data_IF_586602028762
#
_entry.id   IF_586602028762
#
_cell.length_a   1.000
_cell.length_b   1.000
_cell.length_c   1.000
_cell.angle_alpha   90.00
_cell.angle_beta   90.00
_cell.angle_gamma   90.00
#
_symmetry.space_group_name_H-M   'P 1'
#
loop_
_entity.id
_entity.type
_entity.pdbx_description
1 polymer ?
#
# COMPACT_ATOMS: atom_id res chain seq x y z
N UNK A 1 -20.67 17.74 -22.30
CA UNK A 1 -21.11 19.13 -20.88
C UNK A 1 -19.97 20.03 -20.43
N UNK A 2 -18.98 19.22 -19.81
CA UNK A 2 -17.77 19.49 -19.69
C UNK A 2 -17.26 20.77 -20.83
N UNK A 3 -16.57 20.11 -21.82
CA UNK A 3 -15.78 20.77 -22.85
C UNK A 3 -16.57 21.43 -24.07
N UNK A 4 -18.05 20.77 -24.33
CA UNK A 4 -18.43 21.30 -25.80
C UNK A 4 -19.04 22.86 -25.21
N UNK A 5 -20.16 22.48 -23.94
CA UNK A 5 -21.07 23.61 -23.62
C UNK A 5 -20.14 24.82 -22.81
N UNK A 6 -19.13 24.28 -21.92
CA UNK A 6 -18.41 25.12 -20.28
C UNK A 6 -17.09 25.75 -21.36
N UNK A 7 -17.00 25.47 -22.19
CA UNK A 7 -15.62 25.61 -23.29
C UNK A 7 -14.34 25.27 -22.19
N UNK A 8 -14.00 24.09 -21.48
CA UNK A 8 -13.43 23.73 -20.61
C UNK A 8 -12.23 22.81 -21.56
N UNK A 9 -10.72 23.64 -21.25
CA UNK A 9 -9.79 22.61 -21.82
C UNK A 9 -8.94 21.50 -21.43
N UNK A 10 -9.72 20.20 -22.05
CA UNK A 10 -9.03 19.07 -21.26
C UNK A 10 -7.44 18.81 -21.51
N UNK A 11 -6.24 18.67 -21.09
CA UNK A 11 -5.36 18.27 -20.95
C UNK A 11 -4.78 17.02 -21.38
N UNK A 12 -5.67 16.29 -21.44
CA UNK A 12 -5.90 14.53 -21.40
C UNK A 12 -6.57 13.89 -22.60
N UNK A 13 -6.17 12.84 -23.64
CA UNK A 13 -7.43 12.62 -24.50
C UNK A 13 -7.04 10.97 -24.31
N UNK A 14 -8.41 10.13 -24.11
CA UNK A 14 -8.60 9.08 -24.20
C UNK A 14 -7.59 8.16 -25.28
N UNK A 15 -7.19 6.99 -24.70
CA UNK A 15 -6.34 6.36 -25.93
C UNK A 15 -6.81 5.46 -26.96
N UNK A 16 -8.16 4.94 -26.69
CA UNK A 16 -9.25 4.42 -27.70
C UNK A 16 -9.73 5.58 -28.62
N UNK A 17 -10.78 6.44 -28.05
CA UNK A 17 -11.40 6.95 -28.71
C UNK A 17 -10.91 8.22 -29.17
N UNK A 18 -9.47 9.02 -28.65
CA UNK A 18 -9.25 10.40 -28.69
C UNK A 18 -10.09 11.92 -28.44
N UNK A 19 -11.65 11.19 -27.33
CA UNK A 19 -11.62 12.21 -26.75
C UNK A 19 -11.30 12.50 -25.61
N UNK A 20 -11.39 14.31 -24.84
CA UNK A 20 -11.19 14.77 -24.27
C UNK A 20 -11.31 13.79 -22.80
N UNK A 21 -10.52 13.62 -22.24
CA UNK A 21 -10.32 12.41 -20.51
C UNK A 21 -11.51 13.57 -19.88
N UNK A 22 -12.29 12.40 -19.19
CA UNK A 22 -12.92 12.75 -18.16
C UNK A 22 -12.16 12.00 -16.28
N UNK A 23 -11.31 11.70 -16.60
CA UNK A 23 -10.61 10.44 -15.86
C UNK A 23 -10.75 11.76 -14.62
N UNK A 24 -10.31 10.98 -13.10
CA UNK A 24 -10.50 11.86 -11.99
C UNK A 24 -9.03 12.84 -11.66
N UNK A 25 -7.76 12.43 -11.94
CA UNK A 25 -6.77 13.90 -12.30
C UNK A 25 -7.18 14.61 -13.15
N UNK A 26 -8.00 14.45 -14.23
CA UNK A 26 -8.35 15.48 -15.36
C UNK A 26 -9.70 16.43 -14.53
N UNK A 27 -10.51 15.79 -13.83
CA UNK A 27 -11.69 16.31 -13.52
C UNK A 27 -11.35 16.85 -11.60
N UNK A 28 -9.93 16.60 -11.51
CA UNK A 28 -9.43 17.36 -10.23
C UNK A 28 -8.41 18.60 -10.62
N UNK A 29 -8.31 18.49 -11.89
CA UNK A 29 -7.69 19.72 -12.51
C UNK A 29 -8.26 20.78 -12.75
N UNK A 30 -9.41 20.16 -13.73
CA UNK A 30 -10.57 21.53 -13.64
C UNK A 30 -11.45 21.59 -13.01
N UNK A 31 -11.31 21.14 -11.61
CA UNK A 31 -12.48 21.34 -10.17
C UNK A 31 -11.63 22.77 -9.74
N UNK A 32 -10.06 23.57 -10.57
CA UNK A 32 -9.92 24.56 -9.84
C UNK A 32 -10.12 25.63 -10.54
N UNK A 33 -11.17 25.33 -11.45
CA UNK A 33 -11.32 26.52 -12.80
C UNK A 33 -13.25 26.55 -12.57
N UNK A 34 -13.53 25.68 -12.02
CA UNK A 34 -14.85 25.28 -11.84
C UNK A 34 -15.93 24.32 -11.02
N UNK A 35 -16.91 24.25 -10.44
CA UNK A 35 -17.58 23.60 -9.47
C UNK A 35 -17.58 22.52 -9.85
N UNK A 36 -18.87 22.11 -11.19
CA UNK A 36 -18.80 21.05 -11.76
C UNK A 36 -17.92 19.52 -11.67
N UNK A 37 -16.85 19.92 -11.79
CA UNK A 37 -16.12 18.83 -12.13
C UNK A 37 -15.67 17.89 -10.64
N UNK A 38 -15.91 18.94 -9.26
CA UNK A 38 -15.60 18.46 -8.09
C UNK A 38 -17.09 17.63 -8.15
N UNK A 39 -18.22 18.12 -8.72
CA UNK A 39 -20.04 17.21 -8.13
C UNK A 39 -19.52 16.12 -9.15
N UNK A 40 -18.72 16.24 -10.28
CA UNK A 40 -19.03 14.98 -10.84
C UNK A 40 -18.38 13.95 -10.45
N UNK A 41 -17.02 13.90 -9.18
CA UNK A 41 -16.11 13.20 -8.60
C UNK A 41 -17.10 12.53 -7.83
N UNK A 42 -17.39 13.89 -6.91
CA UNK A 42 -18.15 13.36 -5.81
C UNK A 42 -19.46 12.36 -6.10
N UNK A 43 -20.12 12.65 -7.08
CA UNK A 43 -21.11 11.68 -7.05
C UNK A 43 -20.69 10.10 -8.00
N UNK A 44 -19.54 10.31 -8.93
CA UNK A 44 -18.33 8.79 -9.27
C UNK A 44 -18.35 8.36 -8.05
N UNK A 45 -17.78 8.91 -6.90
CA UNK A 45 -17.55 8.40 -5.62
C UNK A 45 -18.43 7.31 -4.98
N UNK A 46 -19.69 8.16 -4.93
CA UNK A 46 -20.78 7.50 -4.07
C UNK A 46 -21.30 6.91 -5.19
N UNK A 47 -21.33 6.87 -6.33
CA UNK A 47 -22.05 5.85 -6.86
C UNK A 47 -20.80 4.45 -7.24
N UNK A 48 -20.06 4.47 -7.09
CA UNK A 48 -18.87 3.61 -7.01
C UNK A 48 -19.29 2.89 -5.42
N UNK A 49 -19.30 3.38 -4.58
CA UNK A 49 -19.62 2.95 -3.23
C UNK A 49 -20.62 2.27 -3.04
N UNK A 50 -21.97 3.10 -3.79
CA UNK A 50 -23.08 2.18 -4.00
C UNK A 50 -23.30 0.93 -4.99
N UNK A 51 -22.95 0.69 -5.61
CA UNK A 51 -22.58 -0.10 -6.80
C UNK A 51 -21.56 -1.17 -6.68
N UNK A 52 -20.68 -0.85 -6.01
CA UNK A 52 -19.70 -2.09 -5.69
C UNK A 52 -19.92 -2.91 -4.33
N UNK A 53 -20.48 -1.96 -3.29
CA UNK A 53 -19.95 -2.48 -2.35
C UNK A 53 -21.96 -2.58 -1.66
N UNK A 54 -22.15 -1.31 -1.38
CA UNK A 54 -23.73 -1.85 -0.90
C UNK A 54 -24.64 -2.58 -1.31
N UNK A 55 -24.66 -2.08 -3.01
CA UNK A 55 -25.40 -2.72 -3.63
C UNK A 55 -25.35 -4.26 -3.82
N UNK A 56 -24.28 -4.75 -4.31
CA UNK A 56 -23.45 -5.82 -4.56
C UNK A 56 -22.93 -7.04 -3.42
N UNK A 57 -22.71 -6.44 -2.02
CA UNK A 57 -22.84 -7.09 -1.33
C UNK A 57 -23.21 -8.04 -0.42
N UNK A 58 -24.33 -7.40 -0.53
CA UNK A 58 -25.88 -8.49 -0.01
C UNK A 58 -26.08 -9.56 -0.61
N UNK A 59 -25.75 -9.12 -1.93
CA UNK A 59 -26.25 -10.57 -3.28
C UNK A 59 -24.79 -11.24 -3.50
N UNK A 60 -23.80 -11.16 -2.68
CA UNK A 60 -22.76 -12.22 -2.37
C UNK A 60 -22.74 -12.89 -0.88
N UNK A 61 -23.64 -13.10 -0.13
CA UNK A 61 -24.03 -13.44 1.11
C UNK A 61 -24.21 -15.30 0.53
N UNK A 62 -23.32 -15.94 0.93
CA UNK A 62 -23.71 -17.40 0.72
C UNK A 62 -24.81 -17.74 1.87
N UNK A 63 -26.02 -18.85 1.75
CA UNK A 63 -27.04 -18.63 2.14
C UNK A 63 -27.06 -19.86 3.17
N UNK A 64 -25.79 -20.74 3.11
CA UNK A 64 -25.72 -21.93 3.42
C UNK A 64 -24.84 -21.71 5.16
N UNK A 65 -24.09 -20.04 5.10
CA UNK A 65 -22.99 -20.20 6.24
C UNK A 65 -23.51 -18.62 6.82
N UNK A 66 -24.43 -18.06 5.67
CA UNK A 66 -24.64 -16.59 5.97
C UNK A 66 -23.57 -14.95 5.67
N UNK A 67 -22.65 -16.22 5.20
CA UNK A 67 -21.05 -15.05 5.20
C UNK A 67 -20.46 -15.03 3.61
N UNK A 68 -19.62 -13.77 3.32
CA UNK A 68 -19.65 -13.47 2.06
C UNK A 68 -17.81 -14.47 2.02
N UNK A 69 -17.87 -15.33 1.20
CA UNK A 69 -16.55 -16.06 0.88
C UNK A 69 -15.75 -15.11 -0.31
N UNK A 70 -14.93 -14.76 -0.50
CA UNK A 70 -13.78 -13.76 -0.89
C UNK A 70 -13.19 -15.11 -1.52
N UNK A 71 -12.45 -14.99 -3.23
CA UNK A 71 -11.90 -15.59 -3.35
C UNK A 71 -9.94 -15.37 -3.24
N UNK A 72 -9.17 -15.80 -3.16
CA UNK A 72 -8.18 -15.20 -2.76
C UNK A 72 -7.06 -15.60 -4.09
N UNK A 73 -6.42 -15.25 -5.09
CA UNK A 73 -5.29 -15.35 -6.37
C UNK A 73 -4.34 -15.61 -5.62
N UNK A 74 -3.79 -16.70 -5.09
CA UNK A 74 -2.29 -17.10 -5.15
C UNK A 74 -1.19 -16.63 -6.42
N UNK A 75 -1.39 -16.35 -7.27
CA UNK A 75 -0.42 -16.95 -8.48
C UNK A 75 -0.85 -16.08 -9.44
N UNK A 76 -1.43 -14.60 -9.27
CA UNK A 76 -1.61 -14.11 -10.23
C UNK A 76 -0.71 -12.60 -10.06
N UNK A 77 -0.32 -11.92 -9.10
CA UNK A 77 0.31 -10.73 -9.12
C UNK A 77 1.74 -11.06 -9.38
N UNK A 78 2.52 -10.33 -10.20
CA UNK A 78 4.16 -10.65 -10.35
C UNK A 78 4.57 -10.60 -9.00
N UNK A 79 4.31 -9.57 -7.98
CA UNK A 79 5.22 -9.25 -6.79
C UNK A 79 5.18 -10.35 -5.82
N UNK A 80 4.30 -11.59 -6.27
CA UNK A 80 3.81 -12.30 -5.38
C UNK A 80 2.51 -11.89 -4.03
N UNK A 81 2.50 -10.78 -4.21
CA UNK A 81 0.74 -10.52 -3.62
C UNK A 81 -0.26 -11.38 -3.70
N UNK A 82 -1.01 -11.63 -2.65
CA UNK A 82 -2.35 -11.83 -2.58
C UNK A 82 -3.31 -11.21 -3.45
N UNK A 83 -3.95 -11.21 -4.80
CA UNK A 83 -5.56 -10.20 -4.36
C UNK A 83 -6.69 -11.18 -4.41
N UNK A 84 -7.50 -10.62 -3.90
CA UNK A 84 -9.52 -10.72 -3.98
C UNK A 84 -10.11 -10.59 -4.81
N UNK A 85 -11.02 -10.99 -5.14
CA UNK A 85 -12.00 -11.54 -6.22
C UNK A 85 -13.34 -11.86 -5.50
N UNK A 86 -14.36 -11.16 -6.11
CA UNK A 86 -15.66 -11.79 -5.80
C UNK A 86 -16.56 -11.95 -3.57
N UNK A 87 -15.81 -10.70 -3.64
CA UNK A 87 -15.63 -9.40 -3.90
C UNK A 87 -14.16 -9.34 -3.84
N UNK A 88 -13.83 -8.35 -4.24
CA UNK A 88 -12.34 -7.81 -3.91
C UNK A 88 -12.43 -7.05 -2.69
N UNK A 89 -11.99 -7.40 -1.76
CA UNK A 89 -11.78 -6.73 -0.33
C UNK A 89 -10.86 -5.86 -0.09
N UNK A 90 -9.60 -5.81 -0.78
CA UNK A 90 -8.50 -4.92 -0.45
C UNK A 90 -9.24 -3.64 -0.85
N UNK A 91 -9.95 -3.19 -1.43
CA UNK A 91 -10.16 -1.72 -2.26
C UNK A 91 -11.32 -0.85 -1.27
N UNK A 92 -11.67 -1.29 0.02
CA UNK A 92 -12.70 -0.83 0.66
C UNK A 92 -12.09 0.14 1.44
N UNK A 93 -12.36 1.20 0.49
CA UNK A 93 -12.06 2.63 1.31
C UNK A 93 -12.13 2.72 2.85
N UNK A 94 -10.96 3.01 3.14
CA UNK A 94 -10.68 3.69 5.25
C UNK A 94 -10.90 4.83 5.29
N UNK A 95 -10.42 6.10 4.58
CA UNK A 95 -10.28 7.15 4.72
C UNK A 95 -11.55 8.14 4.69
N UNK A 96 -12.38 7.75 3.79
CA UNK A 96 -13.77 8.37 3.41
C UNK A 96 -14.29 8.24 4.56
N UNK A 97 -15.42 9.05 5.48
CA UNK A 97 -16.44 8.59 6.35
C UNK A 97 -17.63 7.68 5.94
N UNK A 98 -17.93 7.78 4.61
CA UNK A 98 -19.02 6.99 3.29
C UNK A 98 -18.14 4.95 3.39
N UNK A 99 -17.01 5.31 2.79
CA UNK A 99 -15.68 3.59 3.64
C UNK A 99 -15.57 3.44 4.40
N UNK A 100 -15.62 4.01 5.77
CA UNK A 100 -15.89 3.59 6.86
C UNK A 100 -16.66 2.75 7.33
N UNK A 101 -18.06 3.95 6.74
CA UNK A 101 -19.84 3.30 7.27
C UNK A 101 -19.67 2.03 6.34
N UNK A 102 -19.41 1.30 5.30
CA UNK A 102 -19.22 0.32 4.39
C UNK A 102 -18.71 -0.81 5.43
N UNK A 103 -17.13 -0.07 5.71
CA UNK A 103 -16.56 -1.55 6.76
C UNK A 103 -17.75 -1.87 8.91
N UNK A 104 -18.12 -0.62 8.72
CA UNK A 104 -18.81 -0.87 10.59
C UNK A 104 -20.13 -1.98 9.35
N UNK A 105 -20.17 -2.40 8.18
CA UNK A 105 -21.45 -3.50 8.03
C UNK A 105 -20.48 -5.40 7.91
N UNK A 106 -19.03 -4.97 8.16
CA UNK A 106 -17.83 -6.11 8.50
C UNK A 106 -18.22 -6.17 10.26
N UNK A 107 -19.03 -7.29 10.49
CA UNK A 107 -19.18 -7.20 12.00
C UNK A 107 -18.38 -9.04 12.48
N UNK A 108 -18.31 -9.02 13.42
CA UNK A 108 -17.65 -10.10 14.35
C UNK A 108 -18.87 -11.51 14.45
N UNK A 109 -18.45 -12.71 14.50
CA UNK A 109 -19.94 -13.71 14.71
C UNK A 109 -20.04 -13.27 16.34
N UNK A 110 -21.58 -13.71 16.54
CA UNK A 110 -21.71 -13.46 18.11
C UNK A 110 -20.83 -13.64 19.60
N UNK A 111 -20.44 -13.01 19.87
CA UNK A 111 -19.50 -14.07 21.42
C UNK A 111 -18.08 -13.66 20.67
N UNK A 112 -17.74 -13.25 19.57
CA UNK A 112 -16.42 -12.73 19.07
C UNK A 112 -16.49 -11.65 18.68
N UNK A 113 -14.84 -11.07 18.43
CA UNK A 113 -14.62 -9.71 18.03
C UNK A 113 -13.81 -9.91 16.89
N UNK A 114 -13.89 -9.03 15.93
CA UNK A 114 -12.23 -8.72 15.14
C UNK A 114 -10.97 -8.23 15.57
N UNK A 115 -10.31 -9.04 15.28
CA UNK A 115 -8.77 -8.69 15.41
C UNK A 115 -7.60 -8.08 14.11
N UNK A 116 -7.68 -7.31 14.19
CA UNK A 116 -7.06 -6.16 12.89
C UNK A 116 -5.40 -6.22 13.46
N UNK A 117 -4.05 -6.88 12.66
CA UNK A 117 -3.04 -6.77 12.70
C UNK A 117 -2.12 -6.45 11.55
N UNK A 118 -1.76 -5.22 11.77
CA UNK A 118 -0.94 -4.44 10.49
C UNK A 118 0.21 -4.37 10.73
N UNK A 119 1.05 -4.63 9.82
CA UNK A 119 2.36 -4.47 10.10
C UNK A 119 3.06 -3.11 10.27
N UNK A 120 3.37 -2.01 10.95
CA UNK A 120 3.88 -0.51 10.84
C UNK A 120 4.85 -0.57 10.07
N UNK A 121 4.53 0.14 8.29
CA UNK A 121 6.08 0.19 7.09
C UNK A 121 6.55 -0.49 6.87
N UNK A 122 6.14 -1.76 6.68
CA UNK A 122 6.52 -3.19 6.35
C UNK A 122 7.71 -2.74 5.25
N UNK A 123 7.50 -2.28 3.85
CA UNK A 123 8.39 -2.15 2.78
C UNK A 123 9.70 -1.67 2.86
N UNK A 124 8.84 -0.06 3.90
CA UNK A 124 10.56 0.55 4.40
C UNK A 124 11.61 0.09 5.68
N UNK A 125 11.24 -0.98 6.04
CA UNK A 125 11.46 -2.00 7.21
C UNK A 125 12.29 -2.80 6.35
N UNK A 126 11.71 -3.18 4.81
CA UNK A 126 12.55 -4.27 3.65
C UNK A 126 13.47 -3.28 3.20
N UNK A 127 13.04 -2.15 3.15
CA UNK A 127 14.37 -0.96 2.17
C UNK A 127 15.72 -0.69 3.26
N UNK A 128 15.17 -1.04 4.33
CA UNK A 128 16.25 -0.43 5.13
C UNK A 128 17.20 -2.15 5.17
N UNK A 129 16.81 -3.03 5.37
CA UNK A 129 17.52 -4.31 5.77
C UNK A 129 18.03 -4.91 4.46
N UNK A 130 17.82 -4.44 3.13
CA UNK A 130 17.68 -4.54 1.64
C UNK A 130 19.15 -3.54 1.76
N UNK A 131 18.97 -2.31 2.01
CA UNK A 131 19.74 -1.28 1.58
C UNK A 131 21.17 -1.05 2.71
N UNK A 132 21.26 -2.17 3.83
CA UNK A 132 22.27 -2.08 4.64
C UNK A 132 22.27 -0.55 5.38
N UNK A 133 21.62 0.62 4.80
CA UNK A 133 21.24 1.71 5.36
C UNK A 133 21.27 1.99 6.50
N UNK A 134 22.42 2.50 7.38
CA UNK A 134 22.81 2.68 9.03
C UNK A 134 21.54 3.68 9.62
N UNK A 135 21.90 4.66 8.44
CA UNK A 135 20.76 5.76 9.28
C UNK A 135 18.95 5.58 9.05
N UNK A 136 18.97 4.69 8.50
CA UNK A 136 17.35 4.20 8.04
C UNK A 136 17.20 3.07 9.41
N UNK A 137 18.04 2.30 9.48
CA UNK A 137 18.28 0.94 10.31
C UNK A 137 18.32 1.45 11.93
N UNK A 138 18.98 2.97 12.40
CA UNK A 138 18.97 3.24 13.39
C UNK A 138 17.97 4.09 13.76
N UNK A 139 17.11 4.61 12.75
CA UNK A 139 15.92 5.14 12.51
C UNK A 139 14.41 4.32 13.36
N UNK A 140 14.42 3.02 12.52
CA UNK A 140 13.76 2.17 12.90
C UNK A 140 13.73 1.61 14.53
N UNK A 141 15.35 1.43 14.88
CA UNK A 141 15.49 1.28 15.87
C UNK A 141 15.51 1.83 17.22
N UNK A 142 15.45 3.23 16.95
CA UNK A 142 14.84 4.45 18.07
C UNK A 142 13.43 4.40 17.92
N UNK A 143 12.36 3.38 17.09
CA UNK A 143 11.18 3.46 17.02
C UNK A 143 10.93 5.05 16.29
N UNK A 144 11.43 5.44 15.78
CA UNK A 144 11.07 7.07 15.16
C UNK A 144 9.82 6.61 14.07
N UNK A 145 9.27 7.50 14.08
CA UNK A 145 8.12 7.37 12.41
C UNK A 145 9.28 8.19 11.23
N UNK A 146 9.42 7.34 10.23
CA UNK A 146 10.51 7.88 9.30
C UNK A 146 9.79 8.50 7.95
N UNK A 147 9.04 8.92 8.06
CA UNK A 147 8.15 10.04 7.41
C UNK A 147 8.29 11.07 8.32
N UNK A 148 8.66 11.09 9.85
CA UNK A 148 8.56 12.80 10.22
C UNK A 148 10.14 13.07 10.20
N UNK A 149 10.68 11.78 10.73
CA UNK A 149 12.78 12.43 10.19
C UNK A 149 12.43 12.68 9.20
N UNK A 150 12.11 12.02 7.75
CA UNK A 150 12.60 12.87 7.00
C UNK A 150 12.13 13.65 6.54
N UNK A 151 10.69 14.07 6.69
CA UNK A 151 9.67 15.32 6.90
C UNK A 151 10.84 16.66 7.08
N UNK A 152 11.25 16.57 8.33
CA UNK A 152 12.82 17.10 9.54
C UNK A 152 13.66 17.24 8.29
N UNK A 153 14.24 16.24 7.94
CA UNK A 153 15.87 16.54 6.96
C UNK A 153 15.21 17.17 5.86
N UNK A 154 14.19 16.52 4.93
CA UNK A 154 13.93 17.16 3.57
C UNK A 154 13.74 18.74 3.55
N UNK A 155 12.85 18.98 4.17
CA UNK A 155 12.08 20.40 4.48
C UNK A 155 12.98 21.20 5.51
N UNK A 156 13.58 20.57 6.26
CA UNK A 156 14.35 21.24 7.22
C UNK A 156 13.37 22.57 8.00
N UNK A 157 13.73 23.34 9.42
CA UNK A 157 12.88 24.01 9.80
C UNK A 157 11.99 25.06 9.66
N UNK A 158 12.69 25.60 7.94
CA UNK A 158 12.60 26.68 7.54
C UNK A 158 10.96 26.63 6.55
N UNK A 159 10.97 25.29 6.35
CA UNK A 159 9.73 24.74 6.05
C UNK A 159 8.14 25.87 6.21
N UNK A 160 7.53 26.80 5.37
CA UNK A 160 6.10 26.99 5.84
C UNK A 160 5.53 26.31 5.48
N UNK A 161 5.33 24.70 5.27
CA UNK A 161 4.36 24.05 4.77
C UNK A 161 4.16 23.58 6.49
N UNK A 162 2.56 23.16 6.91
CA UNK A 162 2.56 22.82 8.28
C UNK A 162 2.60 21.27 8.35
N UNK A 163 3.32 21.22 9.77
CA UNK A 163 3.72 19.57 9.84
C UNK A 163 3.28 18.13 9.42
N UNK A 164 1.92 18.42 9.70
CA UNK A 164 0.85 17.14 8.41
C UNK A 164 1.20 17.15 7.22
N UNK A 165 1.49 18.24 6.53
CA UNK A 165 1.60 18.42 5.45
C UNK A 165 2.94 17.94 4.92
N UNK A 166 3.69 18.35 5.47
CA UNK A 166 4.92 17.95 5.44
C UNK A 166 4.99 16.21 5.66
N UNK A 167 4.63 15.89 6.74
CA UNK A 167 4.43 14.33 6.77
C UNK A 167 4.19 13.89 5.47
N UNK A 168 2.73 14.51 4.97
CA UNK A 168 1.92 14.11 3.79
C UNK A 168 2.93 13.66 3.01
N UNK A 169 3.62 14.87 2.48
CA UNK A 169 4.54 15.47 1.40
C UNK A 169 6.03 13.81 1.33
N UNK A 170 7.04 13.84 2.51
CA UNK A 170 8.03 13.20 2.94
C UNK A 170 6.88 11.60 2.87
N UNK A 171 5.98 10.79 3.04
CA UNK A 171 5.10 9.90 2.91
C UNK A 171 5.12 9.57 1.44
N UNK A 172 4.64 10.43 0.55
CA UNK A 172 4.96 10.62 -1.03
C UNK A 172 6.22 10.42 -1.68
N UNK A 173 7.34 10.84 -0.81
CA UNK A 173 8.83 10.68 -1.37
C UNK A 173 9.22 9.58 -1.28
N UNK A 174 9.11 9.14 0.04
CA UNK A 174 9.38 7.54 0.28
C UNK A 174 9.12 6.71 -0.48
N UNK A 175 7.80 6.95 -0.81
CA UNK A 175 6.90 5.62 -1.54
C UNK A 175 7.00 5.68 -2.68
N UNK A 176 7.56 7.35 -3.80
CA UNK A 176 8.12 7.45 -5.15
C UNK A 176 9.62 6.59 -4.85
N UNK A 177 10.35 7.10 -4.44
CA UNK A 177 11.50 6.16 -4.11
C UNK A 177 11.26 4.43 -4.25
N UNK A 178 10.49 4.05 -3.59
CA UNK A 178 10.31 2.59 -3.39
C UNK A 178 9.54 1.97 -4.48
N UNK A 179 8.88 2.85 -5.08
CA UNK A 179 8.23 2.32 -6.92
C UNK A 179 8.79 3.02 -7.99
N UNK A 180 10.28 4.04 -8.03
CA UNK A 180 10.74 4.20 -8.67
C UNK A 180 9.91 5.20 -9.47
N UNK A 181 8.90 6.13 -9.21
CA UNK A 181 8.32 7.20 -9.51
C UNK A 181 9.26 8.56 -10.33
N UNK A 182 9.13 9.03 -11.28
CA UNK A 182 10.32 9.92 -11.61
C UNK A 182 9.57 11.46 -10.97
N UNK A 183 10.74 12.36 -10.89
CA UNK A 183 10.40 13.59 -10.41
C UNK A 183 9.09 13.93 -11.27
N UNK A 184 8.66 13.96 -12.16
CA UNK A 184 7.79 14.50 -13.11
C UNK A 184 6.49 14.23 -12.82
N UNK A 185 6.37 12.59 -11.90
CA UNK A 185 5.31 11.84 -11.44
C UNK A 185 5.18 12.71 -9.92
N UNK A 186 6.23 12.13 -9.01
CA UNK A 186 6.16 13.08 -7.51
C UNK A 186 5.72 14.83 -8.28
N UNK A 187 6.41 15.42 -8.31
CA UNK A 187 5.80 16.46 -8.71
C UNK A 187 4.34 16.99 -9.12
N UNK A 188 3.79 16.49 -9.79
CA UNK A 188 2.24 16.09 -10.25
C UNK A 188 1.64 15.47 -8.85
N UNK A 189 2.15 14.50 -8.24
CA UNK A 189 1.38 13.79 -7.04
C UNK A 189 1.46 14.95 -5.63
N UNK A 190 2.76 15.93 -5.14
CA UNK A 190 2.63 16.75 -4.30
C UNK A 190 2.45 18.06 -4.64
N UNK A 191 1.80 18.68 -5.75
CA UNK A 191 1.44 19.70 -6.24
C UNK A 191 2.96 20.54 -6.67
N UNK A 192 4.27 20.17 -6.54
CA UNK A 192 5.39 21.09 -6.96
C UNK A 192 6.10 21.17 -8.26
N UNK A 193 7.07 22.20 -8.37
CA UNK A 193 7.63 22.25 -9.61
C UNK A 193 8.35 21.19 -9.91
N UNK A 194 8.57 20.49 -10.97
CA UNK A 194 9.51 19.46 -11.01
C UNK A 194 11.30 19.22 -10.51
N UNK A 195 11.55 20.68 -10.67
CA UNK A 195 13.43 21.18 -10.02
C UNK A 195 12.68 20.71 -8.78
N UNK A 196 11.60 20.86 -7.70
CA UNK A 196 11.84 21.39 -6.34
C UNK A 196 11.38 19.39 -6.07
N UNK A 197 10.62 18.82 -6.72
CA UNK A 197 10.59 17.29 -6.69
C UNK A 197 12.10 16.56 -7.14
N UNK A 198 12.96 17.03 -7.75
CA UNK A 198 14.13 16.03 -7.78
C UNK A 198 15.19 16.88 -6.73
N UNK A 199 15.61 17.92 -6.52
CA UNK A 199 15.41 18.50 -5.01
C UNK A 199 15.43 17.60 -3.98
N UNK A 200 14.07 17.07 -3.65
CA UNK A 200 13.83 16.24 -2.58
C UNK A 200 13.94 14.83 -3.04
N UNK A 201 14.15 14.62 -4.02
CA UNK A 201 14.70 13.34 -4.63
C UNK A 201 16.48 12.94 -4.02
N UNK A 202 16.87 14.15 -4.32
CA UNK A 202 18.32 14.34 -4.29
C UNK A 202 18.69 14.40 -3.08
N UNK A 203 17.91 15.42 -1.87
CA UNK A 203 18.33 14.94 -0.61
C UNK A 203 17.85 14.04 0.24
N UNK A 204 17.39 13.11 -0.39
CA UNK A 204 16.98 11.62 0.67
C UNK A 204 18.44 10.93 -0.06
N UNK A 205 18.61 10.75 -0.68
CA UNK A 205 19.34 10.09 -1.42
C UNK A 205 21.00 10.90 -0.68
N UNK A 206 20.70 12.00 -0.35
CA UNK A 206 22.35 11.88 0.01
C UNK A 206 22.20 12.00 1.53
N UNK A 207 20.75 11.59 2.36
CA UNK A 207 20.64 11.16 3.36
C UNK A 207 21.21 9.89 3.66
N UNK A 208 20.12 8.75 2.47
CA UNK A 208 20.53 7.50 2.51
C UNK A 208 20.79 7.35 2.06
N UNK A 209 22.38 7.57 1.51
CA UNK A 209 23.28 6.91 0.30
C UNK A 209 23.18 5.46 -0.13
N UNK A 210 23.11 4.36 1.01
CA UNK A 210 23.55 3.05 0.72
C UNK A 210 21.71 3.02 0.26
N UNK A 211 20.64 3.24 0.52
CA UNK A 211 19.51 3.19 -0.25
C UNK A 211 19.61 3.67 -1.77
N UNK A 212 20.66 4.45 -1.98
CA UNK A 212 20.72 5.03 -3.77
C UNK A 212 21.60 3.73 -4.39
N UNK A 213 22.44 3.12 -3.55
CA UNK A 213 23.28 2.11 -4.09
C UNK A 213 22.66 0.97 -3.99
N UNK A 214 22.04 0.39 -3.12
CA UNK A 214 21.29 -0.60 -3.25
C UNK A 214 20.64 -0.71 -4.58
N UNK A 215 19.52 0.36 -4.96
CA UNK A 215 18.82 0.77 -6.16
C UNK A 215 19.78 0.53 -7.34
N UNK A 216 20.49 1.64 -7.58
CA UNK A 216 21.42 1.55 -8.75
C UNK A 216 22.37 -0.63 -9.27
N UNK A 217 22.65 -0.79 -7.78
CA UNK A 217 23.37 -2.09 -8.13
C UNK A 217 22.09 -3.31 -8.38
N UNK A 218 21.22 -2.97 -7.87
CA UNK A 218 19.70 -4.21 -8.36
C UNK A 218 19.41 -3.99 -9.66
N UNK A 219 19.28 -2.73 -10.02
CA UNK A 219 19.11 -2.49 -11.83
C UNK A 219 20.52 -2.76 -12.58
N UNK A 220 21.62 -2.46 -12.42
CA UNK A 220 22.59 -3.39 -13.30
C UNK A 220 22.86 -4.42 -12.67
N UNK A 221 22.61 -5.37 -11.71
CA UNK A 221 22.54 -6.62 -11.96
C UNK A 221 21.34 -7.36 -12.56
N UNK A 222 19.97 -6.47 -12.51
CA UNK A 222 19.14 -7.15 -13.20
C UNK A 222 19.01 -6.73 -14.59
N UNK A 223 19.96 -5.90 -15.88
CA UNK A 223 20.27 -5.56 -17.04
C UNK A 223 21.02 -6.96 -17.41
N UNK A 224 22.05 -7.10 -16.22
CA UNK A 224 22.36 -8.26 -17.06
C UNK A 224 22.22 -9.78 -16.95
N UNK A 225 20.79 -9.98 -16.07
CA UNK A 225 20.43 -11.30 -15.08
C UNK A 225 19.40 -10.98 -16.04
N UNK A 226 18.34 -10.34 -16.28
CA UNK A 226 16.66 -10.03 -16.80
C UNK A 226 16.11 -10.57 -15.32
N UNK A 227 16.80 -10.45 -13.85
CA UNK A 227 15.77 -11.16 -13.46
C UNK A 227 16.33 -10.68 -11.85
N UNK A 228 14.93 -10.29 -10.91
CA UNK A 228 15.27 -9.97 -9.75
C UNK A 228 14.66 -10.88 -8.54
N UNK A 229 15.23 -11.42 -7.14
CA UNK A 229 14.89 -12.03 -6.11
C UNK A 229 14.06 -11.35 -4.82
N UNK A 230 13.56 -11.69 -4.37
CA UNK A 230 12.81 -11.09 -2.72
C UNK A 230 13.69 -11.65 -1.99
N UNK A 231 13.76 -11.48 -0.52
CA UNK A 231 14.90 -12.27 0.93
C UNK A 231 14.21 -13.54 1.14
N UNK A 232 13.62 -14.26 0.38
CA UNK A 232 12.90 -15.67 0.54
C UNK A 232 13.15 -16.25 -0.91
N UNK A 233 13.78 -15.61 -1.56
CA UNK A 233 14.36 -16.25 -3.02
C UNK A 233 13.41 -16.29 -4.09
N UNK A 234 11.84 -15.80 -4.31
CA UNK A 234 11.05 -15.37 -5.05
C UNK A 234 11.45 -14.92 -6.57
N UNK A 235 11.35 -15.44 -7.51
CA UNK A 235 11.82 -15.27 -8.83
C UNK A 235 11.17 -14.43 -9.30
N UNK A 236 11.52 -12.73 -9.82
CA UNK A 236 10.69 -12.34 -11.15
C UNK A 236 11.60 -12.04 -12.60
N UNK A 237 11.13 -12.52 -13.43
CA UNK A 237 11.86 -12.24 -14.62
C UNK A 237 11.43 -11.01 -15.52
N UNK A 238 12.22 -10.18 -15.93
CA UNK A 238 12.14 -9.03 -16.36
C UNK A 238 12.99 -9.19 -18.12
N UNK A 239 12.01 -9.32 -18.67
CA UNK A 239 12.64 -9.34 -20.23
C UNK A 239 12.87 -7.94 -21.05
N UNK A 240 11.76 -7.25 -20.56
CA UNK A 240 11.82 -5.88 -21.54
C UNK A 240 13.04 -4.95 -20.12
N UNK A 241 14.10 -5.09 -19.59
CA UNK A 241 15.11 -4.46 -19.72
C UNK A 241 16.26 -4.70 -20.52
N UNK A 242 15.84 -5.32 -21.44
CA UNK A 242 16.84 -5.09 -22.97
C UNK A 242 15.54 -4.94 -23.86
N UNK A 243 15.13 -4.29 -23.94
CA UNK A 243 13.86 -3.28 -25.09
C UNK A 243 14.56 -2.38 -25.32
N UNK A 244 14.96 -1.98 -26.59
CA UNK A 244 14.83 -0.90 -27.10
C UNK A 244 14.41 0.41 -26.65
N UNK A 245 13.26 0.13 -26.81
CA UNK A 245 12.17 1.37 -26.25
C UNK A 245 12.56 1.97 -24.67
N UNK A 246 12.80 3.14 -24.67
CA UNK A 246 13.54 3.38 -23.22
C UNK A 246 11.89 3.33 -22.43
N UNK A 247 10.77 3.63 -22.67
CA UNK A 247 9.64 3.90 -21.69
C UNK A 247 9.40 2.55 -21.35
N UNK A 248 9.27 1.22 -22.13
CA UNK A 248 9.40 -0.08 -21.72
C UNK A 248 10.24 -0.34 -20.43
N UNK A 249 11.63 -0.52 -20.92
CA UNK A 249 12.91 -0.58 -20.55
C UNK A 249 12.99 0.11 -19.11
N UNK A 250 12.72 1.34 -19.21
CA UNK A 250 12.06 2.41 -17.29
C UNK A 250 10.95 1.76 -16.94
N UNK A 251 10.04 0.86 -17.37
CA UNK A 251 9.23 0.65 -16.36
C UNK A 251 9.70 -0.73 -15.76
N UNK A 252 10.66 -1.72 -16.82
CA UNK A 252 11.06 -2.89 -16.39
C UNK A 252 12.45 -2.87 -15.36
N UNK A 253 13.01 -1.32 -15.31
CA UNK A 253 13.92 -0.48 -14.02
C UNK A 253 12.84 -0.32 -12.69
N UNK A 254 11.73 0.25 -12.83
CA UNK A 254 10.75 0.32 -11.35
C UNK A 254 10.52 -0.96 -11.43
N UNK A 255 10.02 -1.99 -12.11
CA UNK A 255 9.70 -3.09 -11.59
C UNK A 255 11.01 -3.88 -10.71
N UNK A 256 11.94 -3.89 -11.51
CA UNK A 256 13.24 -4.55 -10.61
C UNK A 256 13.89 -3.61 -9.55
N UNK A 257 13.42 -2.57 -9.16
CA UNK A 257 13.74 -1.92 -7.96
C UNK A 257 12.43 -2.28 -6.78
N UNK A 258 11.82 -2.23 -7.40
CA UNK A 258 9.53 -2.34 -6.29
C UNK A 258 10.08 -4.06 -5.55
N UNK A 259 10.27 -5.08 -6.86
CA UNK A 259 10.12 -6.25 -6.87
C UNK A 259 10.85 -6.93 -5.05
N UNK A 260 11.81 -6.38 -5.51
CA UNK A 260 12.96 -6.99 -3.84
C UNK A 260 12.23 -6.32 -2.27
N UNK A 261 11.74 -5.63 -2.41
CA UNK A 261 10.98 -5.13 -1.68
C UNK A 261 9.66 -5.02 -1.30
N UNK A 262 8.67 -5.49 -2.36
CA UNK A 262 7.53 -5.01 -2.00
C UNK A 262 6.94 -7.20 -2.19
N UNK A 263 7.57 -7.90 -3.22
CA UNK A 263 8.04 -9.27 -3.19
C UNK A 263 8.29 -9.71 -1.63
N UNK A 264 9.30 -9.16 -0.91
CA UNK A 264 9.90 -9.26 0.38
C UNK A 264 8.82 -9.38 1.55
N UNK A 265 7.73 -7.94 1.25
CA UNK A 265 6.92 -7.95 2.55
C UNK A 265 5.79 -8.95 2.15
N UNK A 266 5.35 -9.55 1.08
CA UNK A 266 4.44 -10.56 0.50
C UNK A 266 4.65 -11.79 0.77
N UNK A 267 5.79 -11.89 1.06
CA UNK A 267 6.21 -12.95 1.21
C UNK A 267 6.39 -13.57 3.16
N UNK A 268 7.03 -12.07 3.54
CA UNK A 268 6.66 -11.85 4.85
C UNK A 268 5.17 -12.27 5.44
N UNK A 269 4.57 -11.86 5.09
CA UNK A 269 3.16 -11.73 5.45
C UNK A 269 2.32 -13.01 5.14
N UNK A 270 3.03 -13.90 4.11
CA UNK A 270 2.80 -15.52 3.90
C UNK A 270 3.01 -16.05 4.95
N UNK A 271 4.50 -15.71 4.84
CA UNK A 271 5.02 -16.68 6.42
C UNK A 271 4.60 -16.71 7.46
N UNK A 272 4.18 -15.31 8.07
CA UNK A 272 3.31 -14.96 9.23
C UNK A 272 1.81 -15.71 9.57
N UNK A 273 1.30 -15.49 8.17
CA UNK A 273 -0.33 -16.68 7.99
C UNK A 273 0.12 -18.28 8.22
N UNK A 274 1.07 -18.47 7.83
CA UNK A 274 1.89 -19.88 8.23
C UNK A 274 1.89 -20.44 9.62
N UNK A 275 2.77 -19.19 10.13
CA UNK A 275 3.44 -19.62 11.51
C UNK A 275 2.26 -19.42 12.27
N UNK A 276 1.41 -17.97 11.97
CA UNK A 276 -0.09 -18.16 12.91
C UNK A 276 -0.77 -19.35 12.99
N UNK A 277 -1.16 -19.42 11.28
CA UNK A 277 -2.00 -21.21 11.26
C UNK A 277 -1.27 -22.00 12.75
N UNK A 278 -0.26 -22.71 12.55
CA UNK A 278 0.47 -23.38 12.90
C UNK A 278 0.23 -23.07 14.63
N UNK A 279 0.69 -21.60 15.33
CA UNK A 279 0.76 -21.35 16.88
C UNK A 279 -0.60 -21.17 17.40
N UNK A 280 -1.88 -20.68 16.85
CA UNK A 280 -3.24 -21.27 16.95
C UNK A 280 -3.77 -22.64 16.91
N UNK A 281 -3.09 -23.83 15.89
CA UNK A 281 -3.70 -25.06 15.74
C UNK A 281 -3.16 -25.77 17.40
N UNK A 282 -1.90 -25.16 17.64
CA UNK A 282 -0.66 -25.87 18.99
C UNK A 282 -1.37 -25.39 20.23
N UNK A 283 -2.15 -24.56 20.15
CA UNK A 283 -2.51 -23.91 21.26
C UNK A 283 -3.76 -24.34 21.67
N UNK A 284 -4.56 -24.51 20.52
CA UNK A 284 -6.10 -24.85 20.86
C UNK A 284 -6.95 -23.95 20.50
N UNK A 285 -6.51 -22.64 20.89
CA UNK A 285 -6.93 -21.16 20.04
C UNK A 285 -7.86 -21.63 19.03
N UNK A 286 -9.65 -21.21 19.09
CA UNK A 286 -10.83 -21.07 18.15
C UNK A 286 -10.75 -19.79 17.13
N UNK A 287 -9.19 -18.69 17.59
CA UNK A 287 -9.33 -17.42 16.39
C UNK A 287 -8.84 -18.05 15.44
N UNK A 288 -9.68 -17.25 14.22
CA UNK A 288 -9.57 -17.87 12.67
C UNK A 288 -9.34 -16.72 12.18
N UNK A 289 -8.11 -16.87 11.28
CA UNK A 289 -7.80 -16.12 9.95
C UNK A 289 -9.20 -15.93 8.67
N UNK A 290 -9.51 -14.67 9.14
CA UNK A 290 -10.67 -14.26 7.79
C UNK A 290 -10.19 -13.63 6.64
N UNK A 291 -9.16 -12.75 6.85
CA UNK A 291 -9.07 -12.45 5.56
C UNK A 291 -7.73 -11.83 6.01
N UNK A 292 -6.72 -11.31 4.55
CA UNK A 292 -5.71 -10.91 4.48
C UNK A 292 -5.96 -9.20 3.73
N UNK A 293 -5.58 -8.69 4.41
CA UNK A 293 -5.20 -6.96 3.25
C UNK A 293 -4.39 -6.42 3.41
N UNK A 294 -3.47 -5.78 2.44
CA UNK A 294 -2.30 -5.47 1.89
C UNK A 294 -1.30 -6.47 2.92
N UNK A 295 -0.46 -5.34 4.46
CA UNK A 295 0.48 -5.71 5.42
C UNK A 295 -0.76 -6.58 6.73
N UNK A 296 -1.86 -6.62 6.24
CA UNK A 296 -2.77 -6.58 7.52
C UNK A 296 -3.33 -8.26 7.45
N UNK A 297 -3.61 -8.72 8.57
CA UNK A 297 -3.98 -9.61 9.01
C UNK A 297 -5.65 -9.71 9.80
N UNK A 298 -6.88 -9.97 9.63
CA UNK A 298 -7.99 -9.97 10.36
C UNK A 298 -8.26 -11.27 10.36
N UNK A 299 -8.33 -11.18 12.07
CA UNK A 299 -9.12 -12.40 12.58
C UNK A 299 -9.98 -11.95 13.03
N UNK A 300 -11.09 -13.08 13.34
CA UNK A 300 -12.33 -13.44 13.94
C UNK A 300 -11.79 -14.48 15.48
N UNK A 301 -12.27 -13.79 16.56
CA UNK A 301 -11.83 -14.08 18.09
C UNK A 301 -12.28 -14.17 18.90
N UNK A 302 -12.70 -15.32 19.95
CA UNK A 302 -13.90 -15.04 20.90
C UNK A 302 -13.51 -14.48 21.41
N UNK A 303 -14.68 -14.04 22.25
CA UNK A 303 -13.95 -12.37 23.45
C UNK A 303 -13.15 -13.36 24.50
N UNK A 304 -13.18 -14.54 24.85
CA UNK A 304 -12.70 -14.70 26.20
C UNK A 304 -11.40 -15.12 25.45
N UNK A 305 -10.66 -15.19 24.19
CA UNK A 305 -9.53 -15.69 24.02
C UNK A 305 -8.62 -13.83 22.81
N UNK A 306 -9.83 -13.07 23.33
CA UNK A 306 -9.45 -12.20 22.76
C UNK A 306 -7.87 -11.65 22.79
N UNK A 307 -7.63 -11.46 24.19
CA UNK A 307 -6.26 -10.72 24.45
C UNK A 307 -4.98 -11.54 24.04
N UNK A 308 -5.31 -13.02 24.35
CA UNK A 308 -4.41 -13.92 24.07
C UNK A 308 -4.04 -14.31 22.40
N UNK A 309 -5.21 -14.31 22.16
CA UNK A 309 -4.74 -14.34 20.86
C UNK A 309 -4.13 -12.78 19.70
N UNK A 310 -4.55 -11.37 20.01
CA UNK A 310 -3.60 -10.35 20.18
C UNK A 310 -1.85 -10.63 20.53
N UNK A 311 -1.53 -10.92 21.40
CA UNK A 311 -0.33 -11.24 21.66
C UNK A 311 0.28 -11.86 21.23
N UNK A 312 -0.53 -13.41 20.79
CA UNK A 312 -0.29 -14.47 20.00
C UNK A 312 0.48 -13.93 18.71
N UNK A 313 -1.41 -13.30 18.02
CA UNK A 313 -0.79 -12.45 16.61
C UNK A 313 0.60 -11.48 16.24
N UNK A 314 0.27 -10.38 17.07
CA UNK A 314 1.27 -9.53 17.38
C UNK A 314 2.78 -10.18 17.59
N UNK A 315 2.89 -11.20 17.98
CA UNK A 315 4.59 -12.13 18.50
C UNK A 315 4.74 -12.62 17.26
N UNK A 316 3.90 -13.09 16.24
CA UNK A 316 4.09 -14.21 15.27
C UNK A 316 4.44 -13.68 14.26
N UNK A 317 3.62 -12.16 13.75
CA UNK A 317 3.96 -11.04 12.99
C UNK A 317 5.45 -11.01 13.35
N UNK A 318 5.92 -9.85 14.23
CA UNK A 318 7.18 -9.29 14.59
C UNK A 318 7.89 -9.77 14.20
N UNK A 319 8.16 -11.92 14.85
CA UNK A 319 8.84 -12.94 15.04
C UNK A 319 9.13 -13.37 13.14
N UNK A 320 8.26 -13.10 12.21
CA UNK A 320 7.93 -13.63 11.22
C UNK A 320 9.72 -13.96 10.36
N UNK A 321 9.94 -13.11 10.69
CA UNK A 321 11.54 -12.84 9.06
C UNK A 321 12.56 -11.84 10.24
N UNK A 322 13.48 -12.35 10.51
CA UNK A 322 15.21 -11.94 11.50
C UNK A 322 15.32 -11.09 10.16
N UNK A 323 15.63 -9.35 10.93
CA UNK A 323 15.87 -8.47 9.59
C UNK A 323 16.93 -7.29 10.59
N UNK A 324 17.66 -6.39 9.72
CA UNK A 324 18.25 -5.93 11.01
C UNK A 324 17.61 -4.75 11.59
N UNK A 325 16.44 -4.59 11.45
CA UNK A 325 14.89 -3.75 11.98
C UNK A 325 14.20 -4.55 12.44
N UNK A 326 13.81 -4.02 13.77
CA UNK A 326 12.46 -4.95 14.39
C UNK A 326 11.25 -4.76 13.80
N UNK A 327 10.95 -6.15 13.01
CA UNK A 327 9.52 -5.85 12.55
C UNK A 327 7.96 -5.35 13.57
N UNK A 328 7.18 -4.61 13.73
CA UNK A 328 6.75 -3.75 14.39
C UNK A 328 4.79 -3.94 13.62
N UNK A 329 3.90 -4.94 14.57
CA UNK A 329 2.84 -4.92 14.32
C UNK A 329 1.84 -4.32 15.61
N UNK A 330 0.71 -3.56 14.58
CA UNK A 330 -0.50 -2.70 15.48
C UNK A 330 -1.62 -3.85 15.39
N UNK A 331 -1.66 -4.60 16.72
CA UNK A 331 -2.66 -4.83 16.88
C UNK A 331 -4.16 -4.62 18.02
N UNK A 332 -5.13 -4.27 17.31
CA UNK A 332 -6.73 -3.33 17.97
C UNK A 332 -7.70 -5.07 17.40
N UNK A 333 -8.58 -4.77 18.78
CA UNK A 333 -9.42 -5.65 18.77
C UNK A 333 -10.91 -4.39 18.95
N UNK A 334 -12.38 -5.19 18.16
CA UNK A 334 -13.23 -4.36 17.86
C UNK A 334 -15.03 -5.07 17.47
N UNK A 335 -15.40 -4.71 17.42
CA UNK A 335 -17.07 -5.42 17.30
C UNK A 335 -17.08 -5.63 15.47
N UNK A 336 -16.66 -4.18 15.00
CA UNK A 336 -16.95 -3.68 13.31
C UNK A 336 -15.52 -4.09 12.95
N UNK A 337 -14.87 -4.10 11.78
CA UNK A 337 -14.31 -3.64 10.91
C UNK A 337 -13.56 -2.12 11.01
N UNK A 338 -14.37 -1.50 11.07
CA UNK A 338 -14.50 0.12 11.41
C UNK A 338 -13.76 0.14 12.69
N UNK A 339 -14.04 -0.20 13.86
CA UNK A 339 -13.66 -0.22 14.96
C UNK A 339 -12.10 -0.48 15.41
N UNK A 340 -11.71 -1.39 14.48
CA UNK A 340 -10.29 -1.87 14.17
C UNK A 340 -9.00 -1.16 13.16
N UNK A 341 -9.99 -0.23 12.60
CA UNK A 341 -9.11 0.35 11.83
C UNK A 341 -9.10 2.13 12.31
#
# INVERSE_FOLDING_TARGET
MLFARLGMRSAKKTAKTRAASTAEEVLEELAAEHELPRKILDYRAVQKLKSTYVDALPGLVNPETGRIHASFNQTVAATGRLSTADPNLQNIPIRTPEGRRIREAFVAERGCLLLSADYSQIELRVLAHLSKDQTLIDTFRRGEDVHDRTAREVFGPLSALPADEQRRVSKMVNYALLYGKSAFTLARDIGVSKTQAAEFIEAYFARYPSVRRFIDDTIARARETGTVRTLLGRLRRLPDLRSPNFQIRAEAERQAMNTPVQGSAADLIKKAMIDLHREIRSRGLRARLILQIHDELLLEVPEEEAEPARELVRRVMEGALALDVPLVADARLGATWAEVH
#
